data_IF_297298721532
#
_entry.id   IF_297298721532
#
_cell.length_a   1.000
_cell.length_b   1.000
_cell.length_c   1.000
_cell.angle_alpha   90.00
_cell.angle_beta   90.00
_cell.angle_gamma   90.00
#
_symmetry.space_group_name_H-M   'P 1'
#
loop_
_entity.id
_entity.type
_entity.pdbx_description
1 polymer ?
#
# COMPACT_ATOMS: atom_id res chain seq x y z
N UNK A 1 7.37 8.33 12.10
CA UNK A 1 9.34 8.64 12.01
C UNK A 1 9.41 6.71 12.01
N UNK A 2 10.12 6.58 11.00
CA UNK A 2 10.30 5.01 10.43
C UNK A 2 11.54 4.86 10.62
N UNK A 3 12.49 3.66 11.53
CA UNK A 3 14.07 3.37 11.58
C UNK A 3 14.33 3.10 10.40
N UNK A 4 14.96 3.41 9.91
CA UNK A 4 15.93 2.96 8.54
C UNK A 4 16.39 1.63 8.94
N UNK A 5 16.45 0.34 8.46
CA UNK A 5 16.53 -0.71 8.63
C UNK A 5 15.81 -1.97 9.52
N UNK A 6 14.20 -1.13 9.95
CA UNK A 6 13.47 -1.70 10.75
C UNK A 6 12.30 -2.44 9.83
N UNK A 7 11.75 -3.11 10.25
CA UNK A 7 10.64 -3.79 9.90
C UNK A 7 9.25 -2.75 10.15
N UNK A 8 8.25 -2.34 9.56
CA UNK A 8 7.57 -1.28 10.16
C UNK A 8 6.11 -1.59 9.34
N UNK A 9 4.67 -1.37 9.99
CA UNK A 9 3.85 -1.64 9.81
C UNK A 9 3.36 -0.87 9.78
N UNK A 10 2.08 -0.38 8.06
CA UNK A 10 0.82 0.81 8.00
C UNK A 10 -0.16 -0.36 8.11
N UNK A 11 -1.28 0.23 8.82
CA UNK A 11 -2.59 0.11 8.78
C UNK A 11 -3.60 0.91 7.78
N UNK A 12 -4.05 0.33 7.03
CA UNK A 12 -4.79 0.72 5.93
C UNK A 12 -6.23 0.65 6.15
N UNK A 13 -7.15 1.52 6.74
CA UNK A 13 -8.61 1.30 6.62
C UNK A 13 -9.79 1.19 5.22
N UNK A 14 -10.21 0.09 4.85
CA UNK A 14 -11.40 0.31 3.66
C UNK A 14 -12.79 -0.02 4.02
N UNK A 15 -13.57 0.92 3.93
CA UNK A 15 -14.42 0.86 4.36
C UNK A 15 -16.06 0.76 3.32
N UNK A 16 -16.77 0.04 3.23
CA UNK A 16 -17.69 0.03 1.99
C UNK A 16 -18.71 1.09 2.72
N UNK A 17 -18.98 2.43 1.97
CA UNK A 17 -19.51 3.12 2.91
C UNK A 17 -21.12 3.23 1.68
N UNK A 18 -21.13 2.26 0.83
CA UNK A 18 -22.26 2.11 -0.20
C UNK A 18 -23.62 0.91 0.41
N UNK A 19 -25.11 0.95 0.04
CA UNK A 19 -25.52 0.18 0.61
C UNK A 19 -25.43 -1.33 -0.17
N UNK A 20 -24.78 -1.79 -1.50
CA UNK A 20 -24.69 -2.92 -2.06
C UNK A 20 -23.29 -2.97 -1.97
N UNK A 21 -22.79 -4.10 -1.94
CA UNK A 21 -21.60 -4.60 -2.05
C UNK A 21 -20.58 -4.26 -3.02
N UNK A 22 -19.61 -4.48 -2.40
CA UNK A 22 -18.43 -3.44 -3.52
C UNK A 22 -17.20 -4.15 -3.60
N UNK A 23 -17.07 -4.92 -4.87
CA UNK A 23 -15.72 -5.55 -5.02
C UNK A 23 -14.70 -4.66 -5.77
N UNK A 24 -13.64 -4.44 -5.50
CA UNK A 24 -12.60 -3.69 -5.78
C UNK A 24 -11.22 -4.84 -5.58
N UNK A 25 -10.39 -3.69 -6.25
CA UNK A 25 -8.94 -4.43 -6.38
C UNK A 25 -7.99 -2.85 -5.87
N UNK A 26 -7.05 -3.28 -4.79
CA UNK A 26 -5.99 -2.09 -4.51
C UNK A 26 -4.82 -2.31 -4.94
N UNK A 27 -4.71 -1.17 -6.16
CA UNK A 27 -3.31 -0.78 -6.39
C UNK A 27 -2.54 -0.59 -5.36
N UNK A 28 -1.01 -0.03 -5.74
CA UNK A 28 -0.01 0.76 -4.53
C UNK A 28 1.10 1.35 -5.47
N UNK A 29 1.38 2.28 -5.07
CA UNK A 29 2.72 3.23 -5.65
C UNK A 29 3.61 3.23 -4.45
N UNK A 30 4.67 3.59 -4.80
CA UNK A 30 6.05 3.98 -4.00
C UNK A 30 6.76 4.98 -4.71
N UNK A 31 6.82 5.79 -3.99
CA UNK A 31 7.51 7.62 -4.46
C UNK A 31 8.43 8.00 -3.31
N UNK A 32 9.72 8.49 -3.67
CA UNK A 32 10.13 8.33 -5.36
C UNK A 32 10.41 6.89 -5.92
N UNK A 33 10.33 6.78 -7.17
CA UNK A 33 10.30 5.31 -7.66
C UNK A 33 11.93 5.00 -7.63
N UNK A 34 13.47 5.47 -7.51
CA UNK A 34 14.27 5.03 -7.09
C UNK A 34 14.63 4.60 -6.00
N UNK A 35 13.54 4.93 -4.95
CA UNK A 35 13.41 4.30 -3.57
C UNK A 35 13.13 3.00 -3.30
N UNK A 36 12.33 2.68 -4.39
CA UNK A 36 11.43 1.40 -4.58
C UNK A 36 12.40 0.06 -4.22
N UNK A 37 13.68 0.01 -5.34
CA UNK A 37 14.84 -0.88 -5.13
C UNK A 37 15.22 -1.18 -3.55
N UNK A 38 14.86 -0.30 -2.30
CA UNK A 38 15.51 -0.29 -1.34
C UNK A 38 13.84 -0.86 -0.10
N UNK A 39 12.75 -0.51 -0.95
CA UNK A 39 11.62 -0.68 0.09
C UNK A 39 11.20 -1.98 -0.42
N UNK A 40 11.55 -3.13 0.50
CA UNK A 40 10.81 -4.45 0.28
C UNK A 40 9.58 -4.47 0.96
N UNK A 41 8.73 -4.79 -0.07
CA UNK A 41 6.85 -5.11 0.41
C UNK A 41 7.30 -6.43 0.69
N UNK A 42 6.82 -6.94 1.95
CA UNK A 42 7.19 -8.32 2.63
C UNK A 42 5.85 -9.08 2.30
N UNK A 43 4.21 -8.28 2.26
CA UNK A 43 3.28 -9.00 2.24
C UNK A 43 2.42 -7.84 1.30
N UNK A 44 1.56 -8.62 0.35
CA UNK A 44 1.26 -7.70 -0.13
C UNK A 44 -0.95 -8.49 -0.92
N UNK A 45 -1.43 -7.67 0.07
CA UNK A 45 -2.95 -8.06 -0.19
C UNK A 45 -3.33 -7.28 -1.53
N UNK A 46 -2.50 -6.54 -2.29
CA UNK A 46 -2.88 -5.64 -3.60
C UNK A 46 -3.33 -6.54 -4.88
N UNK A 47 -3.38 -7.88 -4.69
CA UNK A 47 -3.84 -9.27 -6.15
C UNK A 47 -5.06 -9.78 -5.33
N UNK A 48 -5.39 -9.68 -4.53
CA UNK A 48 -6.44 -10.57 -3.83
C UNK A 48 -7.80 -9.22 -4.37
N UNK A 49 -8.93 -9.78 -5.28
CA UNK A 49 -10.14 -9.05 -5.29
C UNK A 49 -10.44 -8.86 -3.60
N UNK A 50 -11.26 -8.49 -3.50
CA UNK A 50 -12.04 -8.19 -2.18
C UNK A 50 -13.32 -7.35 -2.25
N UNK A 51 -14.28 -8.47 -2.18
CA UNK A 51 -15.52 -8.24 -2.14
C UNK A 51 -16.09 -7.12 -0.44
N UNK A 52 -16.10 -6.18 -0.15
CA UNK A 52 -17.00 -5.71 0.79
C UNK A 52 -18.05 -5.49 0.86
N UNK A 53 -18.93 -6.34 1.99
CA UNK A 53 -20.67 -5.76 2.41
C UNK A 53 -20.75 -4.34 2.92
N UNK A 54 -22.10 -4.10 2.49
CA UNK A 54 -22.50 -2.67 2.75
C UNK A 54 -22.02 -2.36 4.53
N UNK A 55 -21.59 -1.37 4.59
CA UNK A 55 -20.94 -1.24 5.74
C UNK A 55 -19.82 -1.71 6.28
N UNK A 56 -19.18 -2.95 5.89
CA UNK A 56 -17.97 -3.64 5.57
C UNK A 56 -16.84 -2.66 5.73
N UNK A 57 -16.15 -2.80 7.30
CA UNK A 57 -14.47 -2.55 7.10
C UNK A 57 -13.41 -3.29 7.28
N UNK A 58 -12.81 -3.41 6.35
CA UNK A 58 -11.34 -4.18 6.39
C UNK A 58 -9.94 -3.90 6.83
N UNK A 59 -9.32 -4.30 7.45
CA UNK A 59 -7.65 -3.84 7.91
C UNK A 59 -6.88 -4.38 6.82
N UNK A 60 -6.25 -3.70 6.53
CA UNK A 60 -5.18 -3.83 5.12
C UNK A 60 -3.48 -3.47 5.86
N UNK A 61 -2.85 -4.15 6.78
CA UNK A 61 -1.70 -4.41 7.12
C UNK A 61 -1.01 -4.33 5.95
N UNK A 62 0.13 -3.30 5.40
CA UNK A 62 1.29 -3.62 5.08
C UNK A 62 2.44 -3.36 5.62
N UNK A 63 3.04 -4.68 5.54
CA UNK A 63 4.24 -4.63 6.53
C UNK A 63 5.63 -4.77 5.58
N UNK A 64 6.40 -3.44 5.55
CA UNK A 64 7.42 -3.41 4.70
C UNK A 64 8.82 -2.82 5.32
N UNK A 65 10.23 -3.05 4.65
CA UNK A 65 11.05 -2.70 5.54
C UNK A 65 12.16 -1.90 4.00
N UNK A 66 12.74 -1.19 4.62
CA UNK A 66 13.44 0.09 4.49
C UNK A 66 15.12 -0.84 4.63
N UNK A 67 15.74 -0.90 3.33
CA UNK A 67 17.38 -1.35 3.09
C UNK A 67 17.65 -0.23 4.00
N UNK A 68 19.12 -0.45 5.12
CA UNK A 68 20.08 0.33 5.06
C UNK A 68 21.08 0.83 4.26
N UNK A 69 21.06 0.40 3.20
CA UNK A 69 21.71 0.25 1.86
C UNK A 69 21.58 1.19 0.90
N UNK A 70 19.76 2.08 1.28
CA UNK A 70 19.52 3.20 0.61
C UNK A 70 20.55 4.85 1.62
N UNK A 71 20.88 4.57 2.79
CA UNK A 71 22.37 5.51 3.21
C UNK A 71 23.76 5.41 2.29
N UNK A 72 23.68 4.37 1.65
CA UNK A 72 24.89 4.29 0.99
C UNK A 72 24.96 4.76 -0.56
N UNK A 73 23.73 5.41 -1.09
CA UNK A 73 23.51 5.39 -2.55
C UNK A 73 23.69 6.82 -2.22
N UNK A 74 24.27 7.69 -3.26
CA UNK A 74 24.31 8.81 -3.15
C UNK A 74 22.74 9.84 -3.72
N UNK A 75 22.31 8.63 -4.51
CA UNK A 75 21.20 9.07 -5.18
C UNK A 75 19.51 9.40 -4.15
N UNK A 76 20.32 8.22 -3.26
CA UNK A 76 18.88 8.30 -2.34
C UNK A 76 19.37 8.92 -0.98
N UNK A 77 20.39 9.09 -0.89
CA UNK A 77 20.76 10.13 0.31
C UNK A 77 19.81 11.51 0.39
N UNK A 78 19.43 12.25 -0.42
CA UNK A 78 18.70 13.17 -0.72
C UNK A 78 16.96 12.97 -0.17
N UNK A 79 16.48 11.57 -0.18
CA UNK A 79 15.49 10.79 0.07
C UNK A 79 14.96 11.40 1.83
N UNK A 80 14.41 12.36 1.62
CA UNK A 80 13.42 12.43 3.42
C UNK A 80 12.49 11.81 3.46
N UNK A 81 11.64 11.37 2.57
CA UNK A 81 10.61 10.74 2.64
C UNK A 81 10.04 10.07 1.80
N UNK A 82 10.00 8.48 2.16
CA UNK A 82 9.18 7.58 0.97
C UNK A 82 7.99 7.49 1.39
N UNK A 83 7.27 7.86 0.01
CA UNK A 83 5.27 7.79 0.16
C UNK A 83 4.87 6.28 -0.52
N UNK A 84 3.97 6.10 0.47
CA UNK A 84 3.32 4.83 -0.31
C UNK A 84 1.86 5.21 -0.25
N UNK A 85 1.49 5.07 -1.92
CA UNK A 85 0.12 5.29 -1.92
C UNK A 85 -0.88 3.73 -2.79
N UNK A 86 -1.81 3.56 -1.85
CA UNK A 86 -2.69 3.14 -2.11
C UNK A 86 -3.91 3.58 -2.66
N UNK A 87 -4.16 2.65 -3.78
CA UNK A 87 -5.44 3.16 -4.68
C UNK A 87 -6.56 2.08 -4.67
N UNK A 88 -8.03 2.25 -4.27
CA UNK A 88 -8.75 1.53 -4.10
C UNK A 88 -9.62 1.55 -5.53
N UNK A 89 -9.47 0.43 -6.13
CA UNK A 89 -10.50 0.45 -7.13
C UNK A 89 -11.36 0.18 -7.39
N UNK A 90 -12.46 0.69 -7.15
CA UNK A 90 -14.02 -0.35 -7.69
C UNK A 90 -13.94 -0.68 -8.83
N UNK A 91 -13.89 -2.03 -9.08
CA UNK A 91 -14.54 -2.93 -10.38
C UNK A 91 -15.78 -2.58 -10.83
N UNK A 92 -16.18 -1.63 -11.62
CA UNK A 92 -17.71 -1.82 -11.72
C UNK A 92 -17.78 -3.08 -12.61
N UNK A 93 -19.01 -3.39 -12.06
CA UNK A 93 -19.66 -4.67 -13.20
C UNK A 93 -19.55 -4.16 -14.25
N UNK A 94 -19.58 -4.19 -15.66
CA UNK A 94 -19.79 -3.54 -16.78
C UNK A 94 -21.10 -4.40 -17.31
N UNK A 95 -22.34 -3.95 -16.66
CA UNK A 95 -23.73 -4.87 -16.87
C UNK A 95 -24.81 -4.40 -16.46
N UNK A 96 -25.14 -3.06 -17.42
CA UNK A 96 -26.54 -2.34 -17.36
C UNK A 96 -26.58 -2.27 -18.80
#
# INVERSE_FOLDING_TARGET
RVTIGARDMAVFLAKNTSDHPVTGVASFNVEPEYTGKYFNKIQCFCFSEQTLQPGEEVRMPVLYYVDPELLKDDDAKAVEQITLSYTFHRKVEEGS
#
